data_IF_950048802877
#
_entry.id   IF_950048802877
#
_cell.length_a   1.000
_cell.length_b   1.000
_cell.length_c   1.000
_cell.angle_alpha   90.00
_cell.angle_beta   90.00
_cell.angle_gamma   90.00
#
_symmetry.space_group_name_H-M   'P 1'
#
loop_
_entity.id
_entity.type
_entity.pdbx_description
1 polymer ?
#
# COMPACT_ATOMS: atom_id res chain seq x y z
N UNK A 1 -23.20 -8.22 29.14
CA UNK A 1 -24.64 -7.78 29.38
C UNK A 1 -25.66 -7.55 28.29
N UNK A 2 -24.93 -6.63 26.93
CA UNK A 2 -25.44 -6.71 25.60
C UNK A 2 -26.12 -7.80 24.57
N UNK A 3 -25.14 -8.78 24.92
CA UNK A 3 -25.84 -10.10 24.48
C UNK A 3 -26.46 -11.20 25.07
N UNK A 4 -26.75 -10.69 26.36
CA UNK A 4 -27.74 -11.10 27.30
C UNK A 4 -28.91 -10.22 27.16
N UNK A 5 -29.15 -9.24 27.04
CA UNK A 5 -30.38 -8.26 26.75
C UNK A 5 -31.13 -8.59 25.33
N UNK A 6 -30.64 -9.30 24.28
CA UNK A 6 -31.08 -9.59 22.79
C UNK A 6 -32.40 -8.91 22.61
N UNK A 7 -32.97 -8.22 21.89
CA UNK A 7 -34.18 -7.78 21.41
C UNK A 7 -34.09 -6.61 21.40
N UNK A 8 -35.13 -6.18 20.79
CA UNK A 8 -35.23 -4.23 20.31
C UNK A 8 -36.09 -3.54 21.48
N UNK A 9 -36.45 -4.50 23.02
CA UNK A 9 -37.57 -4.15 23.60
C UNK A 9 -36.78 -3.05 25.26
N UNK A 10 -35.37 -3.08 25.08
CA UNK A 10 -34.25 -2.92 25.91
C UNK A 10 -33.79 -1.87 25.50
N UNK A 11 -33.55 -1.12 24.18
CA UNK A 11 -32.60 -0.33 23.74
C UNK A 11 -33.85 0.97 23.76
N UNK A 12 -34.89 0.65 23.67
CA UNK A 12 -36.30 1.53 23.85
C UNK A 12 -36.38 1.74 25.58
N UNK A 13 -35.66 1.39 26.26
CA UNK A 13 -35.81 1.51 27.77
C UNK A 13 -34.29 2.41 28.40
N UNK A 14 -33.49 1.92 27.19
CA UNK A 14 -32.21 2.42 27.89
C UNK A 14 -32.30 4.12 26.86
N UNK A 15 -32.72 4.11 26.12
CA UNK A 15 -32.93 6.00 25.58
C UNK A 15 -33.48 6.85 26.95
N UNK A 16 -34.37 6.25 27.82
CA UNK A 16 -34.95 7.14 28.38
C UNK A 16 -33.98 7.48 30.18
N UNK A 17 -33.10 6.73 30.21
CA UNK A 17 -32.14 6.84 31.13
C UNK A 17 -31.54 8.21 31.15
N UNK A 18 -31.16 8.88 32.22
CA UNK A 18 -30.39 9.95 32.45
C UNK A 18 -28.55 9.51 32.79
N UNK A 19 -28.65 8.62 33.44
CA UNK A 19 -26.78 7.93 32.78
C UNK A 19 -27.56 6.40 33.10
N UNK A 20 -26.81 5.66 31.99
CA UNK A 20 -26.60 4.51 31.96
C UNK A 20 -24.81 4.00 32.92
N UNK A 21 -24.63 3.78 33.81
CA UNK A 21 -23.38 3.31 34.63
C UNK A 21 -24.04 1.33 34.29
N UNK A 22 -22.66 0.98 33.04
CA UNK A 22 -22.42 -0.18 32.82
C UNK A 22 -21.51 -0.71 33.66
N UNK A 23 -22.05 -1.00 34.97
CA UNK A 23 -20.86 -1.48 36.22
C UNK A 23 -20.19 -3.17 35.90
N UNK A 24 -20.12 -3.58 34.71
CA UNK A 24 -19.37 -4.67 34.46
C UNK A 24 -18.09 -3.49 33.41
N UNK A 25 -18.39 -2.88 33.14
CA UNK A 25 -17.40 -2.15 31.91
C UNK A 25 -16.83 -1.28 33.31
N UNK A 26 -15.63 -1.68 34.12
CA UNK A 26 -14.83 -1.58 34.61
C UNK A 26 -14.34 -0.32 33.75
N UNK A 27 -13.61 1.10 34.18
CA UNK A 27 -12.90 1.40 33.41
C UNK A 27 -11.72 0.78 32.45
N UNK A 28 -11.69 0.63 31.26
CA UNK A 28 -11.07 -0.42 30.41
C UNK A 28 -11.64 -1.55 29.98
N UNK A 29 -12.98 -1.46 30.40
CA UNK A 29 -13.93 -2.61 29.75
C UNK A 29 -13.66 -2.50 27.88
N UNK A 30 -13.11 -3.37 27.08
CA UNK A 30 -12.71 -3.77 26.10
C UNK A 30 -14.37 -4.14 25.41
N UNK A 31 -14.77 -3.48 23.88
CA UNK A 31 -16.25 -3.98 23.43
C UNK A 31 -15.25 -4.43 21.97
N UNK A 32 -16.61 -4.84 21.21
CA UNK A 32 -15.70 -5.42 19.88
C UNK A 32 -17.05 -3.66 18.96
N UNK A 33 -16.57 -3.79 17.84
CA UNK A 33 -16.91 -2.51 16.97
C UNK A 33 -18.49 -2.11 16.98
N UNK A 34 -18.95 -3.76 16.95
CA UNK A 34 -20.40 -3.42 17.08
C UNK A 34 -21.16 -3.18 18.43
N UNK A 35 -20.71 -3.51 19.17
CA UNK A 35 -21.03 -3.56 20.32
C UNK A 35 -21.02 -1.86 20.89
N UNK A 36 -19.93 -1.71 20.77
CA UNK A 36 -18.95 0.09 20.50
C UNK A 36 -19.89 0.77 20.17
N UNK A 37 -20.59 0.73 18.41
CA UNK A 37 -21.70 1.36 17.60
C UNK A 37 -23.03 1.59 18.27
N UNK A 38 -23.11 0.61 19.04
CA UNK A 38 -24.72 0.39 20.00
C UNK A 38 -24.47 1.67 21.16
N UNK A 39 -23.04 1.33 21.73
CA UNK A 39 -22.90 2.14 22.92
C UNK A 39 -22.70 3.58 22.50
N UNK A 40 -22.38 4.10 21.45
CA UNK A 40 -22.12 5.21 20.98
C UNK A 40 -23.64 6.13 20.56
N UNK A 41 -24.72 5.35 20.13
CA UNK A 41 -26.04 5.37 20.05
C UNK A 41 -26.57 5.73 20.95
N UNK A 42 -26.24 5.57 22.47
CA UNK A 42 -27.07 6.01 23.47
C UNK A 42 -26.63 7.47 23.87
N UNK A 43 -28.18 7.93 24.24
CA UNK A 43 -28.27 9.44 24.56
C UNK A 43 -27.51 9.72 26.32
N UNK A 44 -26.59 9.01 26.61
CA UNK A 44 -26.48 9.05 28.24
C UNK A 44 -24.98 8.81 27.94
N UNK A 45 -24.21 9.53 29.13
CA UNK A 45 -22.46 9.75 29.05
C UNK A 45 -22.02 8.49 29.26
N UNK A 46 -21.40 7.69 27.89
CA UNK A 46 -20.86 6.45 28.13
C UNK A 46 -19.24 6.16 27.55
N UNK A 47 -18.62 6.03 28.38
CA UNK A 47 -17.18 5.87 28.12
C UNK A 47 -16.66 4.24 28.04
N UNK A 48 -16.11 3.92 27.00
CA UNK A 48 -15.45 2.70 26.59
C UNK A 48 -14.56 2.33 25.92
N UNK A 49 -13.93 1.07 25.53
CA UNK A 49 -12.38 1.23 24.57
C UNK A 49 -12.80 0.32 23.71
N UNK A 50 -12.47 0.28 22.46
CA UNK A 50 -13.15 -0.38 20.75
C UNK A 50 -11.91 -1.21 20.64
N UNK A 51 -12.01 -2.65 20.41
CA UNK A 51 -10.82 -3.39 20.20
C UNK A 51 -11.77 -4.32 19.10
N UNK A 52 -11.60 -4.33 17.91
CA UNK A 52 -11.68 -5.09 17.09
C UNK A 52 -10.85 -5.56 15.33
N UNK A 53 -11.26 -6.16 14.18
CA UNK A 53 -9.96 -6.52 13.23
C UNK A 53 -10.63 -4.75 12.63
N UNK A 54 -9.82 -4.78 11.20
CA UNK A 54 -9.96 -3.50 10.96
C UNK A 54 -11.61 -3.33 9.96
N UNK A 55 -11.90 -4.68 9.02
CA UNK A 55 -12.96 -4.55 8.32
C UNK A 55 -14.15 -4.31 9.56
N UNK A 56 -14.24 -4.94 10.44
CA UNK A 56 -15.60 -4.46 11.46
C UNK A 56 -15.16 -3.24 11.80
N UNK A 57 -14.28 -2.72 11.84
CA UNK A 57 -13.72 -1.25 12.93
C UNK A 57 -14.77 -0.76 11.57
N UNK A 58 -14.16 -0.92 10.46
CA UNK A 58 -14.66 -0.01 8.82
C UNK A 58 -16.19 0.11 8.76
N UNK A 59 -16.48 -1.12 9.04
CA UNK A 59 -18.31 -1.60 8.59
C UNK A 59 -18.90 -0.13 9.41
N UNK A 60 -18.51 -0.59 11.02
CA UNK A 60 -19.41 0.31 11.91
C UNK A 60 -18.66 1.54 11.71
N UNK A 61 -18.36 2.27 11.43
CA UNK A 61 -17.58 3.70 10.44
C UNK A 61 -18.41 4.14 9.35
N UNK A 62 -18.67 3.30 8.41
CA UNK A 62 -19.17 3.83 7.33
C UNK A 62 -20.75 4.04 7.30
N UNK A 63 -21.50 3.42 8.32
CA UNK A 63 -23.04 3.46 8.50
C UNK A 63 -23.71 1.71 7.65
N UNK A 64 -22.62 1.08 7.72
CA UNK A 64 -23.43 0.00 6.29
C UNK A 64 -24.05 -1.03 7.44
N UNK A 65 -23.61 -1.08 8.65
CA UNK A 65 -24.11 -2.01 9.76
C UNK A 65 -25.41 -2.44 10.15
N UNK A 66 -26.01 -2.99 10.32
CA UNK A 66 -26.94 -3.93 10.75
C UNK A 66 -27.89 -3.03 12.33
N UNK A 67 -27.12 -1.99 13.08
CA UNK A 67 -27.39 -1.84 14.20
C UNK A 67 -28.13 -0.22 14.35
N UNK A 68 -27.53 0.58 12.74
CA UNK A 68 -28.39 1.70 12.62
C UNK A 68 -27.61 3.06 13.48
N UNK A 69 -26.34 2.40 14.35
CA UNK A 69 -25.57 3.54 14.74
C UNK A 69 -24.39 3.20 14.69
N UNK A 70 -23.96 4.77 14.49
CA UNK A 70 -22.31 4.21 13.92
C UNK A 70 -20.86 4.92 15.21
N UNK A 71 -19.81 3.95 15.05
CA UNK A 71 -18.91 4.76 15.73
C UNK A 71 -18.59 5.91 15.16
N UNK A 72 -18.59 6.69 14.51
CA UNK A 72 -18.59 8.23 14.29
C UNK A 72 -19.87 9.34 14.83
N UNK A 73 -21.05 8.58 15.17
CA UNK A 73 -21.92 9.14 16.05
C UNK A 73 -22.00 9.90 17.17
N UNK A 74 -20.77 9.62 17.50
CA UNK A 74 -20.73 9.82 19.18
C UNK A 74 -21.54 11.25 19.50
N UNK A 75 -22.17 11.11 20.24
CA UNK A 75 -23.08 12.54 20.71
C UNK A 75 -21.90 13.35 21.69
N UNK A 76 -22.10 14.84 21.75
CA UNK A 76 -20.85 15.50 22.47
C UNK A 76 -20.72 15.15 24.13
N UNK A 77 -21.18 13.95 24.44
CA UNK A 77 -21.59 13.50 25.49
C UNK A 77 -20.46 12.18 25.61
N UNK A 78 -20.62 11.36 24.85
CA UNK A 78 -20.37 9.97 24.83
C UNK A 78 -18.71 9.94 24.51
N UNK A 79 -17.99 9.10 24.97
CA UNK A 79 -16.31 9.24 24.83
C UNK A 79 -15.97 7.78 24.40
N UNK A 80 -15.56 8.00 22.99
CA UNK A 80 -15.15 6.79 22.89
C UNK A 80 -13.36 7.06 23.49
N UNK A 81 -12.98 6.25 24.53
CA UNK A 81 -11.54 6.53 24.88
C UNK A 81 -10.62 6.27 23.91
N UNK A 82 -10.64 4.55 23.61
CA UNK A 82 -9.53 4.37 22.60
C UNK A 82 -10.19 3.20 21.75
N UNK A 83 -9.58 3.37 20.19
CA UNK A 83 -9.69 2.34 19.23
C UNK A 83 -8.75 1.61 18.46
N UNK A 84 -8.56 0.43 18.90
CA UNK A 84 -7.57 -0.30 18.78
C UNK A 84 -8.00 -1.22 17.68
N UNK A 85 -7.44 -1.13 16.10
CA UNK A 85 -7.15 -2.29 15.54
C UNK A 85 -5.78 -3.55 15.10
N UNK A 86 -7.17 -4.31 15.54
CA UNK A 86 -6.15 -5.85 15.86
C UNK A 86 -5.72 -6.97 14.94
N UNK A 87 -6.02 -6.30 13.86
CA UNK A 87 -5.67 -7.06 12.89
C UNK A 87 -6.60 -7.09 11.20
N UNK A 88 -6.45 -7.32 10.22
CA UNK A 88 -7.21 -7.37 9.23
C UNK A 88 -6.38 -6.66 7.83
N UNK A 89 -7.78 -6.56 7.10
CA UNK A 89 -7.03 -5.79 6.18
C UNK A 89 -7.81 -4.84 5.23
N UNK A 90 -7.79 -3.61 4.90
CA UNK A 90 -8.23 -2.75 4.21
C UNK A 90 -8.23 -2.16 3.35
N UNK A 91 -8.81 -1.52 2.94
CA UNK A 91 -8.61 -0.73 1.52
C UNK A 91 -8.16 0.90 2.05
N UNK A 92 -7.48 1.80 1.27
CA UNK A 92 -6.60 2.84 2.03
C UNK A 92 -7.55 3.89 2.22
N UNK A 93 -9.35 3.98 1.78
CA UNK A 93 -10.23 4.77 2.21
C UNK A 93 -10.56 4.42 3.34
N UNK A 94 -10.82 3.06 3.72
CA UNK A 94 -11.61 2.44 4.84
C UNK A 94 -10.12 2.85 6.05
N UNK A 95 -8.69 2.45 5.97
CA UNK A 95 -8.17 3.02 6.71
C UNK A 95 -7.84 4.64 6.95
N UNK A 96 -7.99 4.77 6.20
CA UNK A 96 -8.08 6.59 6.36
C UNK A 96 -9.47 7.38 7.00
N UNK A 97 -10.41 6.03 7.33
CA UNK A 97 -11.79 6.47 7.51
C UNK A 97 -11.30 6.11 9.26
N UNK A 98 -10.83 4.70 9.46
CA UNK A 98 -10.69 4.24 10.75
C UNK A 98 -9.62 5.34 11.47
N UNK A 99 -8.66 5.66 10.77
CA UNK A 99 -7.43 6.52 11.74
C UNK A 99 -8.20 8.34 11.73
N UNK A 100 -9.57 8.33 11.50
CA UNK A 100 -9.91 9.41 11.49
C UNK A 100 -11.09 9.36 12.74
N UNK A 101 -11.22 8.04 13.37
CA UNK A 101 -11.73 7.99 14.26
C UNK A 101 -11.31 8.67 16.10
N UNK A 102 -12.21 8.84 16.56
CA UNK A 102 -12.15 10.14 17.94
C UNK A 102 -11.37 8.55 18.71
N UNK A 103 -10.41 8.85 19.30
CA UNK A 103 -9.78 7.60 20.51
C UNK A 103 -8.87 6.80 19.45
N UNK A 104 -8.50 6.80 17.91
CA UNK A 104 -7.45 5.69 17.50
C UNK A 104 -6.44 5.70 17.69
N UNK A 105 -5.86 4.71 18.34
CA UNK A 105 -4.41 4.46 19.24
C UNK A 105 -3.52 3.46 17.85
N UNK A 106 -3.12 4.68 17.12
CA UNK A 106 -2.13 3.83 16.05
C UNK A 106 -1.03 2.82 17.08
N UNK A 107 -0.36 3.48 17.65
CA UNK A 107 0.47 2.87 18.68
C UNK A 107 0.08 1.33 18.81
N UNK A 108 -0.97 1.22 19.14
CA UNK A 108 -1.64 -0.16 19.63
C UNK A 108 -2.37 -0.78 18.64
N UNK A 109 -2.68 -0.49 17.94
CA UNK A 109 -3.45 -1.14 16.30
C UNK A 109 -2.06 -1.86 15.38
N UNK A 110 -2.57 -2.63 14.10
CA UNK A 110 -1.93 -3.67 13.52
C UNK A 110 -2.75 -3.74 12.69
N UNK A 111 -2.62 -3.90 11.44
CA UNK A 111 -3.31 -3.93 10.46
C UNK A 111 -2.59 -3.66 9.04
N UNK A 112 -2.96 -4.29 7.66
CA UNK A 112 -2.34 -4.01 6.54
C UNK A 112 -3.59 -3.28 6.09
N UNK A 113 -2.83 -2.64 4.86
CA UNK A 113 -4.05 -2.05 3.52
C UNK A 113 -3.58 -2.34 2.27
N UNK A 114 -4.45 -2.97 1.73
CA UNK A 114 -4.54 -3.71 0.06
C UNK A 114 -5.35 -2.65 -0.71
N UNK A 115 -4.84 -2.09 -1.73
CA UNK A 115 -5.42 -1.48 -2.51
C UNK A 115 -4.51 -1.30 -3.97
N UNK A 116 -5.49 -0.44 -4.86
CA UNK A 116 -4.33 -0.43 -6.36
C UNK A 116 -3.89 0.82 -6.41
N UNK A 117 -2.60 1.03 -7.11
CA UNK A 117 -2.18 2.21 -7.06
C UNK A 117 -2.56 3.04 -6.76
N UNK A 118 -3.58 3.98 -7.69
CA UNK A 118 -4.32 5.19 -7.48
C UNK A 118 -4.33 5.18 -6.04
N UNK A 119 -5.13 4.67 -5.56
CA UNK A 119 -5.85 4.91 -4.21
C UNK A 119 -4.86 4.75 -3.27
N UNK A 120 -3.84 3.98 -3.40
CA UNK A 120 -2.54 4.11 -2.42
C UNK A 120 -2.01 5.25 -2.58
N UNK A 121 -1.98 5.75 -3.82
CA UNK A 121 -1.11 7.43 -3.71
C UNK A 121 -1.88 8.19 -3.56
N UNK A 122 -3.28 7.98 -3.72
CA UNK A 122 -4.35 9.02 -2.96
C UNK A 122 -4.48 9.42 -2.06
N UNK A 123 -4.38 8.55 -1.27
CA UNK A 123 -4.29 8.38 0.22
C UNK A 123 -3.26 9.29 1.13
N UNK A 124 -2.18 9.17 0.55
CA UNK A 124 -1.07 9.43 0.91
C UNK A 124 -0.29 9.40 2.27
N UNK A 125 0.82 10.20 2.82
CA UNK A 125 1.86 9.75 3.77
C UNK A 125 0.67 9.56 5.36
N UNK A 126 -0.02 10.22 4.99
CA UNK A 126 -0.31 10.61 6.72
C UNK A 126 -1.63 9.14 6.50
N UNK A 127 -2.14 8.65 6.25
CA UNK A 127 -2.71 7.13 6.20
C UNK A 127 -1.53 6.02 6.07
N UNK A 128 -0.67 6.08 5.27
CA UNK A 128 0.15 5.08 4.74
C UNK A 128 1.50 5.11 5.13
N UNK A 129 2.26 5.90 5.93
CA UNK A 129 3.12 5.85 7.45
C UNK A 129 2.53 5.76 8.92
N UNK A 130 1.48 5.74 8.75
CA UNK A 130 0.54 5.36 9.68
C UNK A 130 1.05 4.36 10.46
N UNK A 131 1.93 4.45 11.86
CA UNK A 131 2.47 3.16 12.51
C UNK A 131 1.75 2.14 13.29
N UNK A 132 0.06 2.05 12.73
CA UNK A 132 -0.86 0.83 13.06
C UNK A 132 -0.66 0.16 11.88
N UNK A 133 0.24 0.91 10.54
CA UNK A 133 -0.05 -0.04 9.18
C UNK A 133 1.17 -0.59 9.50
N UNK A 134 0.86 -2.18 9.19
CA UNK A 134 1.98 -3.02 8.88
C UNK A 134 2.82 -3.32 7.87
N UNK A 135 1.98 -3.37 6.91
CA UNK A 135 2.47 -3.62 5.57
C UNK A 135 1.41 -2.82 4.41
N UNK A 136 1.65 -2.28 2.93
CA UNK A 136 0.79 -2.08 2.49
C UNK A 136 0.60 -3.12 1.10
N UNK A 137 0.07 -3.72 0.52
CA UNK A 137 0.29 -4.37 -0.55
C UNK A 137 -0.24 -3.31 -1.76
N UNK A 138 0.39 -3.31 -3.17
CA UNK A 138 -0.46 -2.59 -4.12
C UNK A 138 -0.51 -3.59 -5.15
N UNK A 139 -1.86 -4.11 -5.43
CA UNK A 139 -2.57 -5.20 -6.25
C UNK A 139 -2.38 -4.84 -7.86
N UNK A 140 -1.98 -3.97 -8.34
CA UNK A 140 -1.40 -3.14 -10.10
C UNK A 140 -0.13 -3.09 -9.97
N UNK A 141 0.23 -2.96 -11.47
CA UNK A 141 1.80 -2.35 -11.69
C UNK A 141 1.79 -1.24 -11.36
N UNK A 142 3.00 -0.32 -10.56
CA UNK A 142 2.56 1.10 -10.88
C UNK A 142 3.77 1.35 -12.18
N UNK A 143 3.18 2.66 -13.12
CA UNK A 143 4.56 2.78 -13.92
C UNK A 143 5.73 3.61 -13.02
N UNK A 144 6.78 3.80 -13.70
CA UNK A 144 8.32 4.40 -13.44
C UNK A 144 7.97 5.98 -12.31
N UNK A 145 6.72 6.63 -12.56
CA UNK A 145 7.01 8.15 -11.76
C UNK A 145 5.88 7.54 -10.44
N UNK A 146 4.59 6.78 -10.55
CA UNK A 146 4.00 5.87 -9.54
C UNK A 146 5.14 5.30 -8.56
N UNK A 147 5.49 4.58 -9.07
CA UNK A 147 6.44 3.70 -8.07
C UNK A 147 7.77 4.57 -7.24
N UNK A 148 8.01 5.68 -8.25
CA UNK A 148 9.06 6.84 -7.49
C UNK A 148 7.82 7.22 -6.18
N UNK A 149 6.77 7.47 -6.26
CA UNK A 149 5.58 7.74 -5.22
C UNK A 149 5.55 7.06 -3.88
N UNK A 150 5.13 6.10 -4.36
CA UNK A 150 5.42 4.65 -3.83
C UNK A 150 6.39 4.52 -2.90
N UNK A 151 8.11 4.57 -3.55
CA UNK A 151 9.20 4.07 -3.15
C UNK A 151 9.15 5.18 -1.60
N UNK A 152 8.58 6.41 -1.95
CA UNK A 152 8.40 7.56 -0.80
C UNK A 152 7.69 7.02 0.76
N UNK A 153 7.43 6.69 0.89
CA UNK A 153 6.46 6.44 2.02
C UNK A 153 7.75 5.61 2.58
N UNK A 154 7.40 5.78 4.16
CA UNK A 154 8.32 5.63 5.12
C UNK A 154 7.95 3.82 5.59
N UNK A 155 6.47 3.33 5.30
CA UNK A 155 6.21 1.94 5.63
C UNK A 155 6.68 1.36 4.70
N UNK A 156 6.40 0.01 5.24
CA UNK A 156 6.48 -1.14 4.43
C UNK A 156 5.11 -1.44 3.40
N UNK A 157 5.72 -0.62 1.84
CA UNK A 157 5.15 -0.90 0.98
C UNK A 157 5.63 -1.68 -0.38
N UNK A 158 4.94 -3.24 -0.36
CA UNK A 158 5.17 -4.12 -1.30
C UNK A 158 4.38 -3.68 -2.80
N UNK A 159 5.05 -3.14 -3.83
CA UNK A 159 4.48 -2.82 -5.00
C UNK A 159 5.49 -3.24 -6.47
N UNK A 160 4.94 -3.71 -7.45
CA UNK A 160 5.56 -3.79 -8.70
C UNK A 160 5.98 -2.61 -9.68
N UNK A 161 6.62 -2.41 -10.29
CA UNK A 161 7.27 -1.20 -11.45
C UNK A 161 6.87 -1.99 -12.85
N UNK A 162 6.14 -1.78 -13.55
CA UNK A 162 6.13 -2.14 -15.19
C UNK A 162 5.72 -0.76 -16.36
N UNK A 163 6.71 -0.61 -16.99
CA UNK A 163 6.82 0.76 -17.53
C UNK A 163 7.92 0.66 -18.50
N UNK A 164 8.02 1.30 -19.49
CA UNK A 164 9.56 1.52 -20.39
C UNK A 164 10.45 1.60 -20.06
N UNK A 165 11.71 0.86 -20.66
CA UNK A 165 13.13 0.76 -19.80
C UNK A 165 13.77 2.32 -19.95
N UNK A 166 13.39 3.51 -20.91
CA UNK A 166 13.74 4.91 -20.65
C UNK A 166 12.80 5.76 -19.43
N UNK A 167 11.71 5.39 -19.58
CA UNK A 167 10.93 5.85 -18.03
C UNK A 167 11.74 5.12 -16.63
N UNK A 168 11.57 4.32 -16.41
CA UNK A 168 12.67 3.02 -15.28
C UNK A 168 14.10 3.37 -15.51
N UNK A 169 14.78 4.03 -16.52
CA UNK A 169 16.27 4.03 -16.37
C UNK A 169 16.12 5.49 -15.56
N UNK A 170 15.19 6.26 -16.16
CA UNK A 170 15.08 8.09 -15.87
C UNK A 170 15.14 7.76 -14.26
N UNK A 171 14.12 7.20 -13.80
CA UNK A 171 13.64 7.20 -12.12
C UNK A 171 14.47 6.05 -11.25
N UNK A 172 14.95 5.39 -12.11
CA UNK A 172 15.99 3.72 -11.50
C UNK A 172 16.59 4.23 -9.62
N UNK A 173 16.91 5.88 -9.50
CA UNK A 173 17.81 5.85 -8.23
C UNK A 173 16.64 5.77 -7.20
N UNK A 174 15.70 6.28 -7.56
CA UNK A 174 14.19 6.59 -6.66
C UNK A 174 13.04 4.91 -6.51
N UNK A 175 13.56 4.20 -7.76
CA UNK A 175 12.44 2.73 -7.25
C UNK A 175 13.48 1.91 -6.74
N UNK A 176 14.30 1.47 -5.61
CA UNK A 176 14.77 0.92 -4.73
C UNK A 176 14.26 0.08 -3.76
N UNK A 177 12.44 0.06 -3.56
CA UNK A 177 12.08 -0.78 -2.60
C UNK A 177 10.95 -1.43 -3.32
N UNK A 178 10.87 -1.32 -5.19
CA UNK A 178 9.98 -2.09 -5.86
C UNK A 178 10.38 -3.70 -5.98
N UNK A 179 9.33 -4.35 -4.99
CA UNK A 179 9.72 -5.90 -5.59
C UNK A 179 9.94 -6.66 -6.99
N UNK A 180 9.43 -5.93 -7.97
CA UNK A 180 9.38 -6.62 -9.41
C UNK A 180 9.43 -5.42 -9.93
N UNK A 181 10.26 -5.80 -10.50
CA UNK A 181 10.47 -4.31 -11.95
C UNK A 181 11.04 -4.83 -13.73
N UNK A 182 9.65 -4.57 -14.63
CA UNK A 182 9.67 -5.16 -15.70
C UNK A 182 9.59 -3.81 -16.89
N UNK A 183 10.89 -4.07 -18.00
CA UNK A 183 11.17 -3.05 -19.14
C UNK A 183 10.24 -3.50 -19.75
N UNK A 184 9.25 -3.83 -19.96
CA UNK A 184 8.22 -4.05 -21.18
C UNK A 184 8.63 -3.28 -22.65
N UNK A 185 9.37 -2.44 -22.64
CA UNK A 185 9.39 -1.91 -23.94
C UNK A 185 10.44 -0.90 -24.13
N UNK A 186 10.77 -0.04 -25.02
CA UNK A 186 11.49 0.98 -25.27
C UNK A 186 12.95 1.08 -26.20
N UNK A 187 13.85 1.88 -26.21
CA UNK A 187 14.77 1.85 -26.65
C UNK A 187 15.77 2.78 -25.41
N UNK A 188 16.74 1.92 -25.19
CA UNK A 188 17.62 2.52 -24.45
C UNK A 188 19.31 2.86 -24.46
N UNK A 189 20.01 3.74 -23.90
CA UNK A 189 22.16 3.36 -24.03
C UNK A 189 22.17 2.41 -23.04
N UNK A 190 22.98 2.27 -23.55
CA UNK A 190 24.12 1.20 -22.57
C UNK A 190 23.78 1.68 -20.71
N UNK A 191 24.07 2.74 -20.52
CA UNK A 191 24.20 3.45 -19.62
C UNK A 191 22.53 3.27 -18.64
N UNK A 192 21.68 3.57 -19.56
CA UNK A 192 20.52 3.37 -19.29
C UNK A 192 20.06 1.93 -18.85
N UNK A 193 20.43 1.03 -19.78
CA UNK A 193 20.23 -0.35 -19.27
C UNK A 193 21.15 -0.97 -18.46
N UNK A 194 22.40 -0.50 -18.06
CA UNK A 194 22.72 -0.92 -16.40
C UNK A 194 22.04 0.01 -15.87
N UNK A 195 21.45 1.10 -15.51
CA UNK A 195 20.58 1.86 -14.56
C UNK A 195 19.44 0.78 -14.35
N UNK A 196 18.85 0.51 -15.44
CA UNK A 196 17.58 -0.26 -15.32
C UNK A 196 18.20 -2.02 -14.57
N UNK A 197 18.73 -2.40 -15.25
CA UNK A 197 19.33 -3.99 -14.79
C UNK A 197 20.22 -3.80 -13.29
N UNK A 198 20.65 -2.52 -12.86
CA UNK A 198 21.09 -2.56 -11.52
C UNK A 198 20.12 -2.58 -10.48
N UNK A 199 18.37 -2.47 -10.65
CA UNK A 199 17.66 -2.46 -9.89
C UNK A 199 17.83 -3.95 -9.08
N UNK A 200 17.07 -3.80 -7.49
CA UNK A 200 17.37 -4.69 -6.86
C UNK A 200 15.50 -5.81 -7.80
N UNK A 201 15.05 -5.05 -7.66
CA UNK A 201 13.92 -6.12 -7.87
C UNK A 201 13.93 -6.08 -9.46
N UNK A 202 14.58 -6.29 -10.33
CA UNK A 202 14.57 -6.39 -11.74
C UNK A 202 14.25 -7.58 -12.52
N UNK A 203 13.33 -7.52 -13.10
CA UNK A 203 12.93 -9.25 -13.45
C UNK A 203 13.95 -9.25 -15.10
N UNK A 204 14.65 -10.09 -15.67
CA UNK A 204 15.48 -10.35 -16.64
C UNK A 204 14.41 -11.01 -17.65
N UNK A 205 13.57 -12.21 -17.22
CA UNK A 205 12.70 -12.80 -17.59
C UNK A 205 11.47 -12.76 -18.18
N UNK A 206 10.88 -10.94 -17.61
CA UNK A 206 9.85 -10.60 -18.03
C UNK A 206 9.66 -9.00 -18.80
N UNK A 207 11.36 -8.61 -18.61
CA UNK A 207 11.50 -7.72 -19.38
C UNK A 207 12.60 -8.21 -20.92
N UNK A 208 12.02 -6.70 -21.71
CA UNK A 208 12.17 -7.18 -23.16
C UNK A 208 11.92 -5.34 -23.40
N UNK A 209 13.29 -4.81 -24.20
CA UNK A 209 13.55 -3.60 -24.57
C UNK A 209 14.89 -3.69 -25.69
N UNK A 210 15.04 -2.58 -26.34
CA UNK A 210 16.11 -2.89 -27.30
C UNK A 210 17.36 -1.62 -26.48
N UNK A 211 18.94 -1.73 -26.81
CA UNK A 211 19.71 -0.90 -26.60
C UNK A 211 20.31 -0.30 -28.05
N UNK A 212 20.46 0.73 -28.06
CA UNK A 212 21.10 1.88 -29.35
C UNK A 212 22.10 2.64 -28.49
N UNK A 213 23.12 1.89 -29.18
CA UNK A 213 24.71 2.74 -28.64
C UNK A 213 25.62 2.34 -29.45
N UNK A 214 26.54 3.18 -29.51
CA UNK A 214 28.05 3.33 -30.30
C UNK A 214 28.60 2.21 -29.96
N UNK A 215 29.34 1.66 -31.00
CA UNK A 215 30.24 0.14 -30.91
C UNK A 215 30.98 0.04 -29.79
N UNK A 216 31.82 1.09 -29.26
CA UNK A 216 32.47 1.60 -28.05
C UNK A 216 31.91 1.03 -26.65
N UNK A 217 30.65 1.62 -26.52
CA UNK A 217 29.85 1.92 -25.00
C UNK A 217 29.44 0.16 -25.55
N UNK A 218 28.87 -0.56 -26.39
CA UNK A 218 28.23 -2.07 -26.59
C UNK A 218 29.18 -3.22 -25.88
N UNK A 219 30.72 -2.71 -26.63
CA UNK A 219 32.16 -3.77 -26.28
C UNK A 219 32.21 -3.64 -24.41
N UNK A 220 32.32 -2.00 -24.43
CA UNK A 220 32.11 -2.02 -22.84
C UNK A 220 31.43 -3.03 -22.23
N UNK A 221 30.36 -2.22 -21.98
CA UNK A 221 29.20 -2.89 -21.73
C UNK A 221 29.32 -4.56 -21.40
N UNK A 222 29.55 -5.28 -22.61
CA UNK A 222 29.81 -7.04 -22.65
C UNK A 222 29.33 -7.70 -21.98
N UNK A 223 29.50 -8.38 -20.97
CA UNK A 223 28.97 -8.89 -20.00
C UNK A 223 28.08 -8.51 -18.97
N UNK A 224 27.99 -7.05 -18.76
CA UNK A 224 26.86 -6.73 -17.63
C UNK A 224 25.84 -6.36 -18.11
N UNK A 225 25.31 -5.84 -19.45
CA UNK A 225 24.21 -5.80 -19.76
C UNK A 225 23.41 -7.09 -21.05
N UNK A 226 24.79 -7.09 -21.37
CA UNK A 226 24.20 -7.96 -23.07
C UNK A 226 23.31 -9.34 -22.56
N UNK A 227 23.87 -9.83 -21.38
CA UNK A 227 23.24 -11.24 -21.22
C UNK A 227 22.27 -11.29 -20.25
N UNK A 228 21.40 -10.54 -19.82
CA UNK A 228 20.32 -10.20 -19.21
C UNK A 228 18.77 -10.13 -20.04
N UNK A 229 18.30 -10.90 -20.35
CA UNK A 229 16.67 -10.44 -20.73
C UNK A 229 16.46 -10.82 -22.69
N UNK A 230 15.42 -10.62 -22.53
CA UNK A 230 15.24 -10.44 -24.59
C UNK A 230 15.53 -9.23 -24.82
N UNK A 231 16.72 -8.57 -24.89
CA UNK A 231 17.27 -7.65 -25.55
C UNK A 231 17.65 -7.88 -26.94
N UNK A 232 17.13 -6.72 -27.87
CA UNK A 232 17.86 -6.46 -28.77
C UNK A 232 18.74 -5.44 -28.82
N UNK A 233 20.09 -5.75 -29.48
CA UNK A 233 21.34 -4.61 -29.34
C UNK A 233 21.42 -3.91 -30.65
N UNK A 234 21.15 -2.85 -31.02
CA UNK A 234 22.02 -2.19 -32.29
C UNK A 234 22.84 -0.92 -31.96
N UNK A 235 23.73 -0.93 -32.95
CA UNK A 235 25.13 -0.09 -32.97
C UNK A 235 24.54 0.83 -34.05
N UNK A 236 24.98 1.94 -33.40
CA UNK A 236 24.39 3.46 -34.29
C UNK A 236 25.60 3.78 -35.40
N UNK A 237 27.20 3.66 -35.12
CA UNK A 237 28.08 3.68 -35.78
C UNK A 237 28.70 3.05 -36.52
N UNK A 238 28.95 3.34 -37.74
CA UNK A 238 30.14 2.41 -38.27
C UNK A 238 31.00 1.72 -37.76
N UNK A 239 31.59 0.24 -37.76
CA UNK A 239 32.29 -0.32 -37.11
C UNK A 239 33.43 -0.87 -37.89
N UNK A 240 34.70 -0.41 -37.30
CA UNK A 240 35.97 -1.57 -37.82
C UNK A 240 35.92 -2.57 -37.88
N UNK A 241 36.78 -3.36 -38.36
CA UNK A 241 36.90 -4.90 -38.74
C UNK A 241 36.85 -5.32 -37.34
N UNK A 242 37.98 -4.47 -36.50
CA UNK A 242 38.60 -5.45 -35.30
C UNK A 242 37.19 -5.00 -33.82
N UNK A 243 36.73 -4.36 -33.89
CA UNK A 243 35.31 -4.01 -33.76
C UNK A 243 34.42 -4.80 -33.51
N UNK A 244 33.97 -5.16 -35.35
CA UNK A 244 33.18 -5.94 -35.75
C UNK A 244 33.53 -7.46 -35.16
N UNK A 245 34.48 -7.92 -35.47
CA UNK A 245 35.21 -9.19 -34.95
C UNK A 245 34.68 -9.52 -33.51
N UNK A 246 34.71 -8.52 -32.61
CA UNK A 246 34.45 -8.55 -31.19
C UNK A 246 32.83 -8.82 -31.03
N UNK A 247 31.83 -7.65 -31.74
CA UNK A 247 30.36 -7.47 -31.81
C UNK A 247 29.88 -8.91 -32.26
N UNK A 248 30.76 -9.81 -32.88
CA UNK A 248 30.02 -10.73 -33.98
C UNK A 248 30.23 -11.98 -32.70
N UNK A 249 31.13 -11.98 -31.87
CA UNK A 249 31.40 -12.83 -30.65
C UNK A 249 30.29 -12.80 -29.65
N UNK A 250 29.52 -11.96 -29.43
CA UNK A 250 28.17 -11.88 -28.94
C UNK A 250 27.14 -12.88 -28.83
N UNK A 251 26.47 -13.26 -27.47
CA UNK A 251 25.04 -13.64 -27.72
C UNK A 251 23.95 -13.20 -27.42
N UNK A 252 24.08 -12.08 -28.00
CA UNK A 252 23.00 -11.21 -27.88
C UNK A 252 22.86 -11.02 -29.31
N UNK A 253 21.31 -10.71 -30.11
CA UNK A 253 21.49 -10.28 -31.34
C UNK A 253 21.92 -8.68 -31.87
N UNK A 254 22.91 -8.77 -32.27
CA UNK A 254 23.43 -7.41 -32.49
C UNK A 254 23.20 -7.08 -33.93
N UNK A 255 22.31 -5.87 -34.55
CA UNK A 255 21.97 -5.48 -35.83
C UNK A 255 22.82 -3.92 -36.43
#
# INVERSE_FOLDING_TARGET
LIAEMGGADVAGHLTEANSITVNDIQTGSVVNANDGAILAGFTADVGFDVVDDADAIALEVAGVSNSGDELNSVDANDVINTVVVSGGDVDATEAGVIQSISGYDASGSNYEITDDVDAVIGAGSSVIDNVGVTRVEVTDDADATEGVSLNAYNGNVDFNVEDTASNIATNATNLTKADDVDAVSGTVTVAQAEAVQGLTGYDAGESYYSIDDNSANVIAAKDRVLTNGNINVDVTNTVNASDGAILAGFTADID
#
